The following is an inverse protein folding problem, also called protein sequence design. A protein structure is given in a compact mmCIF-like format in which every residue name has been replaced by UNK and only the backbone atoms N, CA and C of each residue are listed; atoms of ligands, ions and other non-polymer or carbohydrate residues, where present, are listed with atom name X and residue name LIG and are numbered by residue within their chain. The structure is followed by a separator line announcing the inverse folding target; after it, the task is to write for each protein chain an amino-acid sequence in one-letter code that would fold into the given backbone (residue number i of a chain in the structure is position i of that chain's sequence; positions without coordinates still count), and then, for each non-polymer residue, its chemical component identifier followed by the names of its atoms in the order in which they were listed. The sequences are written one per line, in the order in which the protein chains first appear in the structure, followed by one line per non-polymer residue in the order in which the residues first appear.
data_IF_050579588820
#
_entry.id   IF_050579588820
#
_cell.length_a   1.000
_cell.length_b   1.000
_cell.length_c   1.000
_cell.angle_alpha   90.00
_cell.angle_beta   90.00
_cell.angle_gamma   90.00
#
_symmetry.space_group_name_H-M   'P 1'
#
loop_
_entity.id
_entity.type
_entity.pdbx_description
1 polymer ?
#
# COMPACT_ATOMS: atom_id res chain seq x y z
N UNK A 1 8.56 1.92 12.65
CA UNK A 1 9.45 1.07 12.71
C UNK A 1 9.72 -0.54 13.50
N UNK A 2 8.48 -0.54 14.45
CA UNK A 2 8.42 -1.39 15.38
C UNK A 2 7.30 -2.18 14.63
N UNK A 3 6.11 -1.78 13.65
CA UNK A 3 5.26 -2.36 13.26
C UNK A 3 5.85 -3.01 12.02
N UNK A 4 6.95 -2.65 11.10
CA UNK A 4 7.87 -3.49 10.26
C UNK A 4 8.44 -4.55 11.13
N UNK A 5 9.15 -4.52 12.08
CA UNK A 5 9.88 -5.58 12.32
C UNK A 5 9.03 -6.33 13.11
N UNK A 6 7.57 -5.87 13.86
CA UNK A 6 6.64 -6.83 14.10
C UNK A 6 6.00 -8.41 12.58
N UNK A 7 5.79 -7.10 11.53
CA UNK A 7 5.36 -8.03 10.17
C UNK A 7 6.24 -8.76 9.96
N UNK A 8 7.82 -8.70 10.23
CA UNK A 8 8.63 -9.31 9.81
C UNK A 8 8.90 -11.09 10.36
N UNK A 9 8.35 -11.09 11.64
CA UNK A 9 8.19 -12.34 12.52
C UNK A 9 7.17 -13.02 12.11
N UNK A 10 5.96 -11.98 11.96
CA UNK A 10 4.81 -12.70 12.01
C UNK A 10 4.38 -13.44 10.02
N UNK A 11 5.11 -13.00 9.20
CA UNK A 11 4.93 -13.46 7.97
C UNK A 11 6.00 -13.89 7.76
N UNK A 12 7.03 -14.93 8.70
CA UNK A 12 8.30 -15.42 8.08
C UNK A 12 8.95 -14.96 7.33
N UNK A 13 9.26 -13.69 7.14
CA UNK A 13 10.24 -13.23 6.08
C UNK A 13 11.61 -13.53 5.97
N UNK A 14 12.61 -13.80 5.27
CA UNK A 14 13.99 -13.81 5.21
C UNK A 14 14.62 -12.34 5.31
N UNK A 15 15.74 -12.27 6.11
CA UNK A 15 16.26 -11.33 6.05
C UNK A 15 16.43 -10.42 5.05
N UNK A 16 17.10 -10.91 3.90
CA UNK A 16 17.66 -10.21 2.77
C UNK A 16 16.48 -9.84 2.15
N UNK A 17 15.27 -10.49 1.91
CA UNK A 17 14.12 -9.69 1.20
C UNK A 17 13.20 -8.77 2.39
N UNK A 18 13.50 -9.02 3.41
CA UNK A 18 12.85 -7.78 4.60
C UNK A 18 13.55 -6.35 4.40
N UNK A 19 14.77 -6.27 3.99
CA UNK A 19 15.52 -5.12 4.13
C UNK A 19 15.22 -4.33 2.55
N UNK A 20 15.38 -5.24 1.89
CA UNK A 20 14.47 -4.28 0.68
C UNK A 20 13.69 -3.58 0.31
N UNK A 21 12.25 -4.50 1.15
CA UNK A 21 10.97 -4.26 1.32
C UNK A 21 10.52 -2.73 2.44
N UNK A 22 11.71 -3.10 2.76
CA UNK A 22 11.59 -1.90 4.11
C UNK A 22 11.88 -0.80 3.33
N UNK A 23 12.78 -0.67 2.91
CA UNK A 23 13.40 0.53 1.77
C UNK A 23 12.70 1.05 1.06
N UNK A 24 11.53 0.24 0.23
CA UNK A 24 10.54 0.73 -0.37
C UNK A 24 9.45 1.28 0.52
N UNK A 25 8.65 0.28 1.50
CA UNK A 25 7.76 0.77 2.33
C UNK A 25 8.34 2.40 2.83
N UNK A 26 9.12 2.18 3.16
CA UNK A 26 10.03 3.97 3.29
C UNK A 26 9.68 4.74 2.71
N UNK A 27 9.85 4.64 1.29
CA UNK A 27 10.11 5.88 -0.03
C UNK A 27 8.06 5.67 0.18
N UNK A 28 7.48 4.88 0.01
CA UNK A 28 6.06 4.79 -0.07
C UNK A 28 5.43 5.80 1.31
N UNK A 29 5.57 5.59 2.74
CA UNK A 29 5.85 6.26 3.66
C UNK A 29 5.65 8.07 3.50
N UNK A 30 7.06 8.35 2.94
CA UNK A 30 7.80 9.34 2.95
C UNK A 30 6.73 10.26 1.43
N UNK A 31 6.10 9.54 0.28
CA UNK A 31 5.05 10.40 -0.58
C UNK A 31 3.95 10.05 0.27
N UNK A 32 3.36 9.14 1.20
CA UNK A 32 1.97 9.59 1.52
C UNK A 32 2.15 10.61 2.68
N UNK A 33 3.35 11.15 3.32
CA UNK A 33 3.21 11.90 4.18
C UNK A 33 3.65 13.45 3.49
N UNK A 34 3.98 13.61 1.95
CA UNK A 34 4.02 14.94 1.30
C UNK A 34 2.54 15.08 1.00
N UNK A 35 1.51 13.95 0.54
CA UNK A 35 0.32 14.00 0.65
C UNK A 35 -0.67 14.26 1.62
N UNK A 36 0.12 14.39 2.74
CA UNK A 36 -0.61 15.03 3.69
C UNK A 36 -1.18 13.62 4.28
N UNK A 37 -0.97 12.25 4.02
CA UNK A 37 -1.53 11.23 4.75
C UNK A 37 -0.79 10.67 5.48
N UNK A 38 -1.53 10.67 6.92
CA UNK A 38 -0.53 9.97 7.83
C UNK A 38 -1.06 9.04 8.75
N UNK A 39 -0.61 7.66 8.16
CA UNK A 39 -0.74 6.35 8.78
C UNK A 39 -0.71 6.21 10.32
N UNK A 40 -1.63 5.95 10.92
CA UNK A 40 -2.03 5.13 12.23
C UNK A 40 -1.14 3.60 12.32
N UNK A 41 -0.93 3.44 13.34
CA UNK A 41 -0.77 1.83 13.35
C UNK A 41 -1.47 0.61 13.00
N UNK A 42 -2.57 0.60 13.19
CA UNK A 42 -3.41 -0.14 12.36
C UNK A 42 -3.41 0.28 10.66
N UNK A 43 -3.54 1.71 10.50
CA UNK A 43 -3.04 1.42 8.58
C UNK A 43 -1.85 0.79 8.31
N UNK A 44 -0.95 1.30 9.09
CA UNK A 44 0.11 0.83 8.99
C UNK A 44 0.56 -0.64 9.00
N UNK A 45 -0.37 -1.10 9.86
CA UNK A 45 -0.25 -3.00 9.44
C UNK A 45 -1.29 -3.51 8.32
N UNK A 46 -1.88 -2.82 8.02
CA UNK A 46 -2.82 -3.23 7.16
C UNK A 46 -1.78 -3.07 5.49
N UNK A 47 -1.60 -1.65 5.11
CA UNK A 47 -1.27 -1.64 4.22
C UNK A 47 0.58 -2.12 3.96
N UNK A 48 1.17 -2.20 4.92
CA UNK A 48 2.55 -2.78 5.11
C UNK A 48 2.19 -3.80 4.67
N UNK A 49 1.46 -4.87 5.52
CA UNK A 49 1.08 -5.94 5.14
C UNK A 49 0.85 -6.49 3.75
N UNK A 50 0.17 -5.56 2.80
CA UNK A 50 0.11 -5.92 1.47
C UNK A 50 1.36 -5.58 0.64
N UNK A 51 2.08 -4.49 1.01
CA UNK A 51 3.17 -3.91 0.04
C UNK A 51 3.97 -5.25 0.53
N UNK A 52 4.36 -5.87 1.64
CA UNK A 52 4.75 -6.92 1.64
C UNK A 52 4.63 -8.26 0.38
N UNK A 53 3.67 -8.64 0.65
CA UNK A 53 2.62 -9.62 -0.41
C UNK A 53 2.84 -9.38 -1.62
N UNK A 54 2.97 -8.08 -1.57
CA UNK A 54 2.73 -7.49 -3.26
C UNK A 54 4.13 -7.40 -3.92
N UNK A 55 5.39 -7.12 -3.28
CA UNK A 55 6.01 -7.31 -3.76
C UNK A 55 7.38 -8.71 -3.90
N UNK A 56 6.51 -9.14 -3.09
CA UNK A 56 7.06 -10.94 -2.76
C UNK A 56 6.04 -11.57 -4.01
N UNK A 57 5.03 -11.18 -4.28
CA UNK A 57 4.95 -11.59 -5.89
C UNK A 57 5.31 -10.68 -6.96
N UNK A 58 5.65 -9.74 -7.33
CA UNK A 58 6.61 -9.38 -7.91
C UNK A 58 7.92 -10.19 -8.42
N UNK A 59 8.22 -10.72 -7.25
CA UNK A 59 10.07 -11.46 -7.45
C UNK A 59 9.54 -12.54 -7.88
N UNK A 60 8.02 -13.40 -7.75
CA UNK A 60 7.84 -14.32 -8.21
C UNK A 60 7.33 -14.58 -9.33
N UNK A 61 6.88 -13.39 -10.15
CA UNK A 61 6.26 -13.19 -11.20
C UNK A 61 4.95 -13.84 -11.07
N UNK A 62 4.37 -13.35 -10.11
CA UNK A 62 2.74 -14.13 -9.86
C UNK A 62 1.79 -12.95 -9.31
N UNK A 63 0.68 -13.30 -9.95
CA UNK A 63 -0.61 -12.06 -9.83
C UNK A 63 -1.60 -11.93 -8.89
N UNK A 64 -2.31 -11.15 -8.47
CA UNK A 64 -3.41 -10.95 -7.63
C UNK A 64 -4.76 -11.45 -8.33
N UNK A 65 -5.88 -11.92 -8.26
CA UNK A 65 -7.00 -11.40 -8.85
C UNK A 65 -7.38 -11.10 -9.10
N UNK A 66 -8.22 -10.70 -10.29
CA UNK A 66 -8.67 -9.18 -11.29
C UNK A 66 -9.54 -8.75 -9.87
N UNK A 67 -9.88 -6.96 -9.89
CA UNK A 67 -10.69 -6.49 -8.79
C UNK A 67 -11.61 -6.49 -9.87
N UNK A 68 -13.03 -6.40 -9.53
CA UNK A 68 -14.29 -6.38 -10.33
C UNK A 68 -14.08 -4.59 -10.44
N UNK A 69 -14.96 -4.11 -11.51
CA UNK A 69 -15.20 -3.17 -11.64
C UNK A 69 -16.15 -2.24 -10.70
N UNK A 70 -16.90 -3.05 -9.88
CA UNK A 70 -17.54 -2.67 -9.14
C UNK A 70 -16.73 -1.79 -7.88
N UNK A 71 -16.20 -2.96 -7.33
CA UNK A 71 -14.81 -2.42 -6.35
C UNK A 71 -14.45 -1.08 -7.09
N UNK A 72 -13.53 -1.01 -7.90
CA UNK A 72 -12.98 0.35 -8.43
C UNK A 72 -13.56 1.28 -9.03
N UNK A 73 -15.26 1.09 -9.50
CA UNK A 73 -16.31 2.31 -9.52
C UNK A 73 -16.06 2.70 -7.86
N UNK A 74 -16.21 2.61 -7.10
CA UNK A 74 -16.32 2.91 -5.77
C UNK A 74 -14.93 3.37 -4.98
N UNK A 75 -13.94 3.82 -5.49
CA UNK A 75 -12.45 4.35 -5.19
C UNK A 75 -12.23 5.37 -5.95
N UNK A 76 -11.91 6.53 -5.45
CA UNK A 76 -11.91 7.93 -5.68
C UNK A 76 -10.87 8.19 -6.93
N UNK A 77 -10.69 8.89 -7.45
CA UNK A 77 -9.88 9.41 -8.54
C UNK A 77 -8.58 9.58 -7.90
N UNK A 78 -8.14 10.25 -6.66
CA UNK A 78 -7.17 10.89 -6.09
C UNK A 78 -6.41 9.59 -5.62
N UNK A 79 -6.97 9.24 -5.30
CA UNK A 79 -6.67 7.75 -4.28
C UNK A 79 -6.23 6.49 -5.09
N UNK A 80 -6.86 6.27 -6.38
CA UNK A 80 -6.50 5.90 -7.36
C UNK A 80 -5.24 6.29 -8.17
N UNK A 81 -5.01 7.86 -8.30
CA UNK A 81 -3.69 8.41 -9.42
C UNK A 81 -2.18 8.10 -8.17
N UNK A 82 -2.92 8.75 -6.89
CA UNK A 82 -1.42 7.92 -5.97
C UNK A 82 -1.12 7.07 -5.71
N UNK A 83 -2.05 6.17 -5.77
CA UNK A 83 -1.67 4.51 -5.36
C UNK A 83 -0.71 4.14 -6.92
N UNK A 84 -0.99 4.55 -7.79
CA UNK A 84 -0.07 4.62 -8.96
C UNK A 84 0.97 5.62 -9.28
N UNK A 85 1.08 6.36 -8.73
CA UNK A 85 1.92 7.28 -8.64
C UNK A 85 3.13 6.57 -7.12
N UNK A 86 3.01 5.81 -6.61
CA UNK A 86 2.90 4.99 -5.45
C UNK A 86 3.91 4.04 -6.01
N UNK A 87 3.30 3.12 -6.79
CA UNK A 87 3.82 1.77 -7.32
C UNK A 87 4.45 1.65 -8.91
N UNK A 88 4.58 3.18 -9.87
CA UNK A 88 4.81 2.80 -10.77
C UNK A 88 6.56 2.39 -10.70
N UNK A 89 7.07 3.02 -9.88
CA UNK A 89 8.66 2.44 -9.66
C UNK A 89 8.64 1.27 -9.19
N UNK A 90 8.14 0.38 -8.18
CA UNK A 90 7.81 -0.60 -8.34
C UNK A 90 7.47 -1.46 -9.47
N UNK A 91 6.46 -1.40 -10.31
CA UNK A 91 6.23 -2.23 -11.60
C UNK A 91 7.45 -1.89 -12.02
N UNK A 92 8.25 -0.80 -12.77
CA UNK A 92 9.32 -0.66 -13.44
C UNK A 92 10.37 -1.08 -13.18
N UNK A 93 10.60 -1.52 -11.36
CA UNK A 93 12.35 -1.90 -10.93
C UNK A 93 12.15 -3.63 -11.73
N UNK A 94 10.86 -4.22 -11.44
CA UNK A 94 10.51 -5.58 -11.78
C UNK A 94 10.29 -5.92 -13.00
N UNK A 95 10.36 -5.12 -14.25
CA UNK A 95 10.07 -4.96 -15.31
C UNK A 95 8.54 -5.76 -15.44
N UNK A 96 7.38 -5.41 -15.49
CA UNK A 96 6.28 -5.64 -15.33
C UNK A 96 5.52 -4.92 -15.47
N UNK A 97 4.39 -5.20 -16.14
CA UNK A 97 2.77 -3.98 -16.94
C UNK A 97 2.16 -3.35 -15.25
N UNK A 98 1.49 -2.31 -15.38
CA UNK A 98 1.16 -1.82 -14.24
C UNK A 98 -0.35 -2.88 -14.36
N UNK A 99 -0.52 -3.15 -13.10
CA UNK A 99 -1.35 -4.06 -12.48
C UNK A 99 -2.69 -3.48 -11.88
N UNK A 100 -3.51 -2.95 -12.74
CA UNK A 100 -5.09 -2.20 -11.65
C UNK A 100 -5.45 -2.71 -10.59
N UNK A 101 -5.79 -4.01 -10.58
CA UNK A 101 -5.67 -5.03 -9.42
C UNK A 101 -4.86 -4.63 -8.22
N UNK A 102 -3.72 -4.40 -8.12
CA UNK A 102 -2.31 -3.75 -7.10
C UNK A 102 -2.79 -2.80 -6.78
N UNK A 103 -3.31 -1.75 -8.17
CA UNK A 103 -3.25 -0.40 -8.23
C UNK A 103 -4.37 -0.01 -7.15
N UNK A 104 -5.93 -1.20 -7.61
CA UNK A 104 -6.93 -0.66 -6.17
C UNK A 104 -7.18 -1.07 -5.27
N UNK A 105 -6.12 -2.12 -4.79
CA UNK A 105 -5.41 -2.77 -3.31
C UNK A 105 -4.88 -1.62 -2.77
N UNK A 106 -4.16 -1.19 -3.39
CA UNK A 106 -2.80 0.17 -2.40
C UNK A 106 -4.54 1.01 -2.11
N UNK A 107 -5.07 2.00 -3.09
CA UNK A 107 -6.08 2.75 -3.31
C UNK A 107 -6.93 2.80 -2.37
N UNK A 108 -7.50 1.15 -2.33
CA UNK A 108 -8.36 0.91 -0.97
C UNK A 108 -7.76 1.25 0.39
N UNK A 109 -6.65 0.96 1.05
CA UNK A 109 -5.45 1.24 1.98
C UNK A 109 -6.13 2.92 1.92
N UNK A 110 -5.42 3.63 1.12
CA UNK A 110 -4.94 4.88 1.26
C UNK A 110 -6.50 5.56 1.44
N UNK A 111 -7.83 6.01 0.89
CA UNK A 111 -9.23 5.58 0.71
C UNK A 111 -9.64 5.48 2.31
N UNK A 112 -9.20 4.55 2.58
CA UNK A 112 -9.75 4.27 4.13
C UNK A 112 -8.86 4.86 4.77
N UNK A 113 -7.71 5.42 5.08
CA UNK A 113 -6.83 6.30 5.69
C UNK A 113 -7.43 8.05 5.47
N UNK A 114 -7.60 8.20 4.58
CA UNK A 114 -8.94 9.63 4.32
C UNK A 114 -9.89 9.59 4.89
N UNK A 115 -10.78 9.00 4.78
CA UNK A 115 -11.93 8.80 5.30
C UNK A 115 -12.30 8.94 6.94
N UNK A 116 -11.10 8.10 7.91
CA UNK A 116 -11.39 7.44 8.94
C UNK A 116 -10.47 9.10 9.73
N UNK A 117 -9.23 9.76 8.75
CA UNK A 117 -9.12 11.02 8.94
C UNK A 117 -9.91 12.01 9.31
N UNK A 118 -11.18 12.06 8.17
CA UNK A 118 -12.35 12.75 8.15
C UNK A 118 -13.57 12.69 9.21
N UNK A 119 -13.90 11.55 9.37
CA UNK A 119 -14.54 11.15 10.23
C UNK A 119 -14.28 11.74 11.93
N UNK A 120 -12.99 11.70 12.06
CA UNK A 120 -12.72 12.56 13.20
C UNK A 120 -12.87 13.40 13.64
N UNK A 121 -12.94 14.35 12.53
CA UNK A 121 -13.41 15.76 13.03
C UNK A 121 -14.78 16.16 12.78
N UNK A 122 -15.97 15.24 12.91
CA UNK A 122 -17.19 15.15 13.23
C UNK A 122 -17.85 15.45 14.30
N UNK A 123 -16.93 15.07 15.37
CA UNK A 123 -17.54 14.78 16.99
C UNK A 123 -17.19 16.11 17.18
N UNK A 124 -17.11 17.19 17.22
CA UNK A 124 -17.18 18.72 18.13
C UNK A 124 -18.13 19.56 17.18
N UNK A 125 -19.42 19.29 16.95
CA UNK A 125 -20.27 19.65 16.83
C UNK A 125 -21.65 20.02 17.71
#
# INVERSE_FOLDING_TARGET
METLNNLKIKLNIKNEDFDEIVIEIKKIDIKLKEENIVLNEQFEIGLYSHMFSFIKRLKNNEKVMAISDEILSQLDEESIELSKSILKPLFSMYDVPIDMSEVALVAIHIQTVKENCMEGREIDG
#
